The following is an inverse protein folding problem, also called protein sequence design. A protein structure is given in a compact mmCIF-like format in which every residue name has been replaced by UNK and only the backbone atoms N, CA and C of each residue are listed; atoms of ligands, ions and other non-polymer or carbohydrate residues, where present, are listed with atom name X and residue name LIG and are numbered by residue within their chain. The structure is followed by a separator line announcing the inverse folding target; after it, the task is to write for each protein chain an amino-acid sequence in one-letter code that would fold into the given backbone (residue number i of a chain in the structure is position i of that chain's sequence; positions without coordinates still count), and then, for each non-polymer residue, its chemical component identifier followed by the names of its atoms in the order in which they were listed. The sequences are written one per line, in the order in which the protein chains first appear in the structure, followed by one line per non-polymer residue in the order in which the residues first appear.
data_IF_484182094315
#
_entry.id   IF_484182094315
#
_cell.length_a   1.000
_cell.length_b   1.000
_cell.length_c   1.000
_cell.angle_alpha   90.00
_cell.angle_beta   90.00
_cell.angle_gamma   90.00
#
_symmetry.space_group_name_H-M   'P 1'
#
loop_
_entity.id
_entity.type
_entity.pdbx_description
1 polymer ?
#
# COMPACT_ATOMS: atom_id res chain seq x y z
N UNK A 1 -4.67 15.97 5.23
CA UNK A 1 -4.17 15.24 4.27
C UNK A 1 -5.10 13.84 4.99
N UNK A 2 -4.98 12.66 3.90
CA UNK A 2 -5.19 11.24 4.74
C UNK A 2 -3.98 10.69 3.82
N UNK A 3 -4.12 9.71 4.71
CA UNK A 3 -3.04 8.34 4.65
C UNK A 3 -3.45 7.83 2.90
N UNK A 4 -2.42 7.52 2.06
CA UNK A 4 -2.35 6.67 1.08
C UNK A 4 -1.35 5.44 1.23
N UNK A 5 -1.96 4.02 0.73
CA UNK A 5 -0.73 2.99 0.30
C UNK A 5 -1.12 2.56 -0.93
N UNK A 6 0.29 2.68 -1.61
CA UNK A 6 -0.10 2.09 -3.20
C UNK A 6 0.40 0.16 -3.40
N UNK A 7 -0.61 -0.70 -3.91
CA UNK A 7 -0.50 -1.56 -4.64
C UNK A 7 0.13 -1.64 -5.64
N UNK A 8 1.34 -2.11 -5.86
CA UNK A 8 1.57 -2.47 -7.57
C UNK A 8 1.44 -3.52 -7.79
N UNK A 9 1.30 -4.10 -9.10
CA UNK A 9 0.46 -5.41 -9.99
C UNK A 9 1.75 -5.45 -11.05
N UNK A 10 2.54 -6.81 -10.73
CA UNK A 10 3.01 -6.96 -12.12
C UNK A 10 3.20 -8.31 -12.94
N UNK A 11 3.43 -8.63 -14.14
CA UNK A 11 3.55 -10.41 -14.65
C UNK A 11 5.01 -10.41 -14.14
N UNK A 12 6.04 -9.59 -13.61
CA UNK A 12 7.67 -9.58 -13.46
C UNK A 12 7.70 -10.00 -12.13
N UNK A 13 8.58 -10.20 -11.18
CA UNK A 13 8.80 -10.44 -10.16
C UNK A 13 8.83 -9.42 -8.94
N UNK A 14 9.06 -8.11 -9.53
CA UNK A 14 8.95 -7.17 -8.34
C UNK A 14 7.95 -6.11 -8.60
N UNK A 15 6.73 -6.47 -8.72
CA UNK A 15 5.13 -6.55 -8.42
C UNK A 15 4.81 -4.76 -8.74
N UNK A 16 5.59 -4.06 -9.63
CA UNK A 16 5.51 -3.06 -9.91
C UNK A 16 6.09 -1.51 -9.52
N UNK A 17 7.48 -2.15 -8.89
CA UNK A 17 8.02 -1.07 -8.13
C UNK A 17 8.22 -0.21 -8.37
N UNK A 18 8.21 0.03 -9.96
CA UNK A 18 8.87 1.32 -10.58
C UNK A 18 7.69 2.67 -11.13
N UNK A 19 6.26 1.61 -10.89
CA UNK A 19 5.35 2.16 -11.02
C UNK A 19 4.86 3.11 -9.69
N UNK A 20 4.88 2.60 -8.59
CA UNK A 20 4.77 2.86 -7.21
C UNK A 20 5.97 3.94 -6.83
N UNK A 21 6.96 3.83 -6.91
CA UNK A 21 7.99 5.06 -6.96
C UNK A 21 7.43 6.82 -7.86
N UNK A 22 7.17 6.18 -9.26
CA UNK A 22 6.67 7.21 -10.21
C UNK A 22 5.62 8.09 -9.45
N UNK A 23 4.44 7.17 -8.41
CA UNK A 23 3.14 7.90 -7.94
C UNK A 23 3.86 8.61 -6.89
N UNK A 24 4.55 8.74 -6.24
CA UNK A 24 4.33 9.20 -5.20
C UNK A 24 4.29 10.44 -5.09
N UNK A 25 5.30 11.51 -6.29
CA UNK A 25 4.86 12.92 -6.29
C UNK A 25 3.12 13.03 -6.70
N UNK A 26 2.80 12.43 -7.47
CA UNK A 26 1.08 12.50 -7.63
C UNK A 26 0.42 12.50 -6.15
N UNK A 27 0.24 11.68 -5.78
CA UNK A 27 0.18 11.48 -4.13
C UNK A 27 0.47 12.67 -3.22
N UNK A 28 1.81 12.91 -3.19
CA UNK A 28 2.23 14.52 -2.56
C UNK A 28 1.05 15.49 -3.29
N UNK A 29 0.94 15.70 -4.93
CA UNK A 29 0.37 16.70 -5.18
C UNK A 29 -1.21 17.11 -5.12
N UNK A 30 -1.79 15.38 -4.57
CA UNK A 30 -3.07 15.30 -4.48
C UNK A 30 -3.34 15.64 -2.67
N UNK A 31 -2.13 15.85 -2.01
CA UNK A 31 -2.35 16.50 -0.57
C UNK A 31 -2.57 14.96 0.68
N UNK A 32 -2.31 14.12 -0.30
CA UNK A 32 -2.18 12.83 0.39
C UNK A 32 -0.74 12.67 0.62
N UNK A 33 -0.79 12.00 2.31
CA UNK A 33 0.37 11.14 2.81
C UNK A 33 0.27 9.71 2.47
N UNK A 34 1.34 9.19 1.91
CA UNK A 34 2.06 7.84 1.78
C UNK A 34 2.58 7.42 2.41
N UNK A 35 2.00 6.37 3.11
CA UNK A 35 2.25 5.17 4.80
C UNK A 35 3.44 4.84 3.96
N UNK A 36 4.44 4.15 5.19
CA UNK A 36 5.91 3.82 4.92
C UNK A 36 5.92 2.23 4.56
N UNK A 37 4.91 1.62 3.97
CA UNK A 37 4.93 0.53 3.49
C UNK A 37 4.15 0.40 2.06
N UNK A 38 3.88 -0.55 0.80
CA UNK A 38 3.74 -0.81 0.31
C UNK A 38 3.35 -2.21 -0.56
N UNK A 39 2.16 -2.55 -1.16
CA UNK A 39 1.74 -3.87 -1.38
C UNK A 39 2.73 -4.46 -3.06
N UNK A 40 3.29 -5.36 -3.01
CA UNK A 40 3.89 -5.92 -4.19
C UNK A 40 3.29 -7.18 -4.40
N UNK A 41 2.49 -6.95 -5.49
CA UNK A 41 1.95 -8.29 -6.67
C UNK A 41 2.80 -8.84 -7.62
N UNK A 42 3.86 -9.24 -7.24
CA UNK A 42 4.65 -10.02 -8.30
C UNK A 42 4.29 -11.33 -8.83
N UNK A 43 4.93 -11.74 -10.05
CA UNK A 43 4.49 -12.47 -11.00
C UNK A 43 3.10 -13.03 -11.00
N UNK A 44 2.64 -12.16 -11.19
CA UNK A 44 0.91 -12.27 -11.28
C UNK A 44 0.22 -13.03 -11.87
N UNK A 45 0.61 -13.79 -12.62
CA UNK A 45 -0.11 -15.46 -13.46
C UNK A 45 0.63 -16.24 -12.81
N UNK A 46 1.07 -16.45 -12.04
CA UNK A 46 1.57 -17.70 -10.73
C UNK A 46 0.84 -17.37 -9.03
N UNK A 47 0.59 -15.78 -9.10
CA UNK A 47 0.47 -15.98 -7.63
C UNK A 47 -1.20 -16.61 -6.63
N UNK A 48 -1.89 -16.21 -8.11
CA UNK A 48 -3.57 -16.38 -7.46
C UNK A 48 -3.93 -18.48 -8.36
N UNK A 49 -4.34 -18.96 -7.52
CA UNK A 49 -4.98 -20.06 -7.86
C UNK A 49 -5.97 -19.66 -8.94
N UNK A 50 -6.69 -20.66 -9.25
CA UNK A 50 -8.23 -20.82 -9.97
C UNK A 50 -9.53 -20.44 -9.30
N UNK A 51 -9.46 -20.27 -8.22
CA UNK A 51 -10.14 -19.48 -6.97
C UNK A 51 -10.01 -18.04 -6.88
N UNK A 52 -8.70 -17.45 -7.54
CA UNK A 52 -8.46 -16.13 -7.20
C UNK A 52 -8.20 -16.13 -5.75
N UNK A 53 -7.09 -16.92 -4.85
CA UNK A 53 -7.10 -17.16 -4.09
C UNK A 53 -5.35 -17.23 -3.96
N UNK A 54 -4.92 -16.03 -3.36
CA UNK A 54 -3.20 -16.06 -3.23
C UNK A 54 -2.69 -17.41 -2.57
N UNK A 55 -1.79 -17.52 -3.12
CA UNK A 55 -1.06 -19.38 -2.71
C UNK A 55 0.12 -19.04 -2.21
N UNK A 56 0.99 -17.80 -2.30
CA UNK A 56 1.87 -17.17 -0.99
C UNK A 56 1.29 -17.06 0.14
N UNK A 57 1.86 -18.14 0.97
CA UNK A 57 1.48 -17.82 2.41
C UNK A 57 2.13 -16.40 3.37
N UNK A 58 2.98 -16.17 2.51
CA UNK A 58 4.30 -14.71 3.12
C UNK A 58 2.99 -13.55 2.75
N UNK A 59 2.03 -13.59 2.18
CA UNK A 59 1.47 -12.22 2.15
C UNK A 59 0.39 -12.00 3.18
N UNK A 60 0.45 -12.63 3.77
CA UNK A 60 -0.90 -12.50 4.86
C UNK A 60 0.18 -11.40 6.13
N UNK A 61 1.05 -11.95 6.08
CA UNK A 61 2.20 -11.31 7.19
C UNK A 61 2.81 -9.92 6.30
N UNK A 62 2.58 -10.10 5.20
CA UNK A 62 2.79 -9.16 4.19
C UNK A 62 1.92 -7.90 4.17
N UNK A 63 0.38 -8.06 3.59
CA UNK A 63 -0.27 -7.44 3.98
C UNK A 63 -0.91 -6.92 4.82
N UNK A 64 -0.72 -7.85 6.62
CA UNK A 64 -1.22 -7.59 7.58
C UNK A 64 -0.14 -5.92 7.84
N UNK A 65 1.36 -6.08 7.55
CA UNK A 65 1.84 -4.93 7.58
C UNK A 65 1.45 -3.73 7.40
N UNK A 66 0.77 -3.61 5.85
CA UNK A 66 0.39 -3.16 5.12
C UNK A 66 -0.71 -2.21 5.58
N UNK A 67 -1.85 -3.41 6.54
CA UNK A 67 -3.00 -2.33 6.76
C UNK A 67 -2.82 -2.01 7.98
N UNK A 68 -1.83 -2.57 8.71
CA UNK A 68 -1.63 -2.09 10.25
C UNK A 68 -1.29 -0.81 9.97
N UNK A 69 -0.23 -0.30 9.43
CA UNK A 69 0.49 1.20 9.10
C UNK A 69 -0.57 1.82 8.55
N UNK A 70 -1.54 1.51 7.49
CA UNK A 70 -2.92 2.35 6.78
C UNK A 70 -3.76 2.68 8.13
N UNK A 71 -3.87 2.15 8.92
CA UNK A 71 -4.46 1.92 9.99
C UNK A 71 -4.20 2.84 11.27
N UNK A 72 -2.84 2.63 11.62
CA UNK A 72 -2.21 3.33 12.23
C UNK A 72 -2.12 5.26 12.02
N UNK A 73 -1.57 4.94 10.52
CA UNK A 73 -1.43 6.26 9.76
C UNK A 73 -2.77 7.36 9.84
N UNK A 74 -3.73 6.02 9.40
CA UNK A 74 -4.97 6.88 9.23
C UNK A 74 -5.83 7.55 10.33
N UNK A 75 -5.10 6.92 11.78
CA UNK A 75 -5.77 7.45 13.16
C UNK A 75 -4.99 8.36 13.40
N UNK A 76 -4.02 8.72 12.90
CA UNK A 76 -2.85 9.62 13.63
C UNK A 76 -3.22 10.84 13.07
N UNK A 77 -3.62 10.84 11.30
CA UNK A 77 -4.05 12.16 10.77
C UNK A 77 -5.16 12.47 11.34
N UNK A 78 -6.10 11.82 11.55
CA UNK A 78 -7.43 11.95 11.73
C UNK A 78 -7.52 12.28 13.73
N UNK A 79 -6.80 12.07 14.33
CA UNK A 79 -6.38 13.07 15.84
C UNK A 79 -5.71 14.04 15.65
N UNK A 80 -4.26 14.46 14.27
CA UNK A 80 -4.35 15.45 14.49
C UNK A 80 -5.07 16.39 13.99
N UNK A 81 -5.77 16.13 12.84
CA UNK A 81 -7.38 17.15 12.49
C UNK A 81 -7.79 17.36 13.58
N UNK A 82 -8.13 16.99 14.32
CA UNK A 82 -9.35 16.99 15.47
C UNK A 82 -8.97 17.87 16.79
N UNK A 83 -7.51 17.86 17.24
CA UNK A 83 -7.34 17.63 18.34
C UNK A 83 -5.83 19.34 18.61
N UNK A 84 -5.41 18.96 16.79
CA UNK A 84 -4.05 20.14 16.88
C UNK A 84 -4.61 21.32 16.17
N UNK A 85 -4.17 22.36 16.64
CA UNK A 85 -4.02 23.58 15.97
C UNK A 85 -3.82 23.59 14.73
N UNK A 86 -4.35 24.32 13.54
CA UNK A 86 -3.68 24.53 11.67
C UNK A 86 -2.81 25.44 11.76
#
# INVERSE_FOLDING_TARGET
HKAAGVCGVSAGPFGGARMIQSLLPVLRELGLVAISTDAYFGSVGKLFDSSGRITEPAYERRLGKFFDEMVWMSRALRYGREKLPA
#
